data_IF_357737013964
#
_entry.id   IF_357737013964
#
_cell.length_a   1.000
_cell.length_b   1.000
_cell.length_c   1.000
_cell.angle_alpha   90.00
_cell.angle_beta   90.00
_cell.angle_gamma   90.00
#
_symmetry.space_group_name_H-M   'P 1'
#
loop_
_entity.id
_entity.type
_entity.pdbx_description
1 polymer ?
#
# COMPACT_ATOMS: atom_id res chain seq x y z
N UNK A 1 16.58 0.91 7.95
CA UNK A 1 15.37 0.85 7.83
C UNK A 1 14.76 2.25 7.88
N UNK A 2 15.06 3.05 6.44
CA UNK A 2 14.28 4.34 6.86
C UNK A 2 12.98 4.39 6.73
N UNK A 3 12.18 3.46 5.91
CA UNK A 3 10.67 3.77 5.95
C UNK A 3 10.16 3.65 7.05
N UNK A 4 10.38 1.99 7.06
CA UNK A 4 9.73 1.23 9.13
C UNK A 4 10.20 2.60 9.41
N UNK A 5 11.37 2.88 10.15
CA UNK A 5 11.56 3.84 11.10
C UNK A 5 11.03 5.46 10.69
N UNK A 6 10.86 6.22 9.92
CA UNK A 6 10.24 6.75 9.31
C UNK A 6 8.37 6.69 9.69
N UNK A 7 7.89 6.00 9.56
CA UNK A 7 6.45 5.44 9.63
C UNK A 7 6.34 5.24 11.60
N UNK A 8 7.41 4.52 12.22
CA UNK A 8 7.16 4.41 13.50
C UNK A 8 7.11 5.79 13.98
N UNK A 9 8.58 6.57 13.80
CA UNK A 9 8.19 8.14 14.20
C UNK A 9 7.30 8.64 13.90
N UNK A 10 6.48 8.88 12.72
CA UNK A 10 5.69 9.47 12.60
C UNK A 10 4.04 8.88 13.31
N UNK A 11 3.67 7.75 13.73
CA UNK A 11 2.98 7.47 14.25
C UNK A 11 2.89 7.53 15.96
N UNK A 12 4.12 7.66 16.18
CA UNK A 12 4.50 7.77 17.62
C UNK A 12 4.07 9.47 17.76
N UNK A 13 4.81 9.87 16.98
CA UNK A 13 4.48 11.93 17.24
C UNK A 13 3.24 12.19 17.10
N UNK A 14 2.05 11.38 16.29
CA UNK A 14 0.51 11.51 16.06
C UNK A 14 0.22 11.46 17.26
N UNK A 15 0.27 10.16 18.14
CA UNK A 15 -0.36 9.63 19.32
C UNK A 15 0.11 10.30 20.50
N UNK A 16 1.59 10.73 20.57
CA UNK A 16 1.66 11.66 21.46
C UNK A 16 1.33 12.86 21.95
N UNK A 17 0.57 13.34 20.30
CA UNK A 17 0.13 14.99 20.25
C UNK A 17 -1.40 14.48 20.36
N UNK A 18 -1.80 13.77 20.47
CA UNK A 18 -3.08 13.11 20.91
C UNK A 18 -4.47 14.24 20.21
N UNK A 19 -4.35 14.23 19.11
CA UNK A 19 -5.55 14.41 17.81
C UNK A 19 -7.07 14.32 18.61
N UNK A 20 -7.68 15.40 18.59
CA UNK A 20 -9.00 14.94 18.53
C UNK A 20 -9.91 14.22 17.86
N UNK A 21 -9.12 14.10 16.89
CA UNK A 21 -10.07 12.51 15.81
C UNK A 21 -8.82 11.90 14.58
N UNK A 22 -9.10 10.78 14.85
CA UNK A 22 -8.13 10.16 14.05
C UNK A 22 -7.57 10.83 12.86
N UNK A 23 -5.87 10.41 12.67
CA UNK A 23 -5.45 10.84 11.67
C UNK A 23 -4.98 10.15 10.69
N UNK A 24 -5.82 10.53 8.93
CA UNK A 24 -5.39 9.38 7.86
C UNK A 24 -3.92 9.61 7.75
N UNK A 25 -3.00 8.43 7.94
CA UNK A 25 -1.75 8.19 7.09
C UNK A 25 -2.03 7.10 6.13
N UNK A 26 -1.42 7.56 4.82
CA UNK A 26 -1.26 6.85 3.85
C UNK A 26 0.09 6.52 3.43
N UNK A 27 0.33 5.25 3.12
CA UNK A 27 1.88 4.94 2.67
C UNK A 27 1.65 4.11 1.72
N UNK A 28 2.67 4.63 0.58
CA UNK A 28 2.86 4.22 -0.60
C UNK A 28 3.63 2.69 -0.58
N UNK A 29 3.35 1.96 -1.08
CA UNK A 29 3.99 0.29 -0.96
C UNK A 29 3.72 -0.38 -2.28
N UNK A 30 3.94 -1.10 -2.45
CA UNK A 30 4.08 -1.92 -3.46
C UNK A 30 3.39 -3.31 -3.58
N UNK A 31 2.98 -4.23 -4.87
CA UNK A 31 2.45 -5.32 -4.80
C UNK A 31 2.94 -6.50 -4.38
N UNK A 32 4.49 -6.62 -4.53
CA UNK A 32 5.27 -6.86 -4.27
C UNK A 32 5.53 -7.52 -2.73
N UNK A 33 4.39 -6.95 -1.91
CA UNK A 33 4.39 -6.78 -0.28
C UNK A 33 2.77 -7.47 -0.20
N UNK A 34 2.87 -8.64 0.55
CA UNK A 34 1.38 -8.88 0.67
C UNK A 34 0.66 -8.69 1.88
N UNK A 35 -0.53 -8.79 1.58
CA UNK A 35 -1.48 -9.03 2.77
C UNK A 35 -1.87 -9.78 3.73
N UNK A 36 -0.82 -10.03 4.70
CA UNK A 36 -0.96 -10.98 5.52
C UNK A 36 -2.74 -11.67 6.48
N UNK A 37 -3.75 -10.62 6.06
CA UNK A 37 -4.97 -10.70 7.05
C UNK A 37 -5.64 -11.19 6.15
N UNK A 38 -5.64 -11.21 4.46
CA UNK A 38 -6.74 -11.77 3.58
C UNK A 38 -6.17 -13.15 3.07
N UNK A 39 -5.15 -13.69 3.47
CA UNK A 39 -4.51 -14.65 2.64
C UNK A 39 -4.83 -15.09 1.20
N UNK A 40 -3.38 -13.63 0.57
CA UNK A 40 -3.41 -13.50 -0.46
C UNK A 40 -2.80 -14.89 -0.74
N UNK A 41 -3.36 -15.42 -2.45
CA UNK A 41 -2.51 -16.54 -2.85
C UNK A 41 -1.42 -15.94 -3.88
N UNK A 42 -0.18 -16.82 -3.69
CA UNK A 42 0.47 -16.43 -3.97
C UNK A 42 1.33 -18.20 -4.33
N UNK A 43 1.97 -18.20 -5.77
CA UNK A 43 2.84 -19.11 -6.56
C UNK A 43 3.81 -19.62 -5.77
N UNK A 44 4.50 -20.51 -5.59
CA UNK A 44 5.19 -21.08 -5.36
C UNK A 44 6.34 -20.79 -5.92
N UNK A 45 6.85 -20.38 -7.02
CA UNK A 45 7.53 -19.39 -7.39
C UNK A 45 7.73 -18.49 -7.13
N UNK A 46 6.74 -17.42 -7.46
CA UNK A 46 6.50 -16.15 -6.54
C UNK A 46 7.21 -16.38 -5.48
N UNK A 47 6.57 -16.85 -3.82
CA UNK A 47 7.54 -17.19 -3.21
C UNK A 47 9.14 -16.81 -3.08
N UNK A 48 9.49 -17.83 -3.91
CA UNK A 48 11.14 -18.10 -4.33
C UNK A 48 11.16 -16.97 -4.25
N UNK A 49 11.00 -16.50 -5.70
CA UNK A 49 11.36 -15.37 -6.48
C UNK A 49 11.08 -14.14 -5.39
N UNK A 50 10.35 -13.93 -4.58
CA UNK A 50 10.04 -12.67 -3.16
C UNK A 50 11.13 -12.98 -2.64
N UNK A 51 11.62 -14.46 -1.94
CA UNK A 51 12.32 -14.32 -1.06
C UNK A 51 13.96 -14.09 -1.06
N UNK A 52 13.92 -14.45 -2.65
CA UNK A 52 15.67 -13.89 -2.97
C UNK A 52 15.45 -12.55 -3.21
N UNK A 53 14.17 -11.82 -3.71
CA UNK A 53 14.31 -10.38 -3.87
C UNK A 53 14.90 -9.75 -2.53
N UNK A 54 14.51 -10.20 -1.29
CA UNK A 54 14.17 -9.74 0.00
C UNK A 54 15.76 -9.86 0.89
N UNK A 55 16.61 -10.72 0.14
CA UNK A 55 18.01 -10.97 0.36
C UNK A 55 18.24 -9.59 -0.18
N UNK A 56 18.41 -9.61 -1.74
CA UNK A 56 18.65 -9.11 -2.75
C UNK A 56 18.69 -7.83 -2.32
N UNK A 57 17.55 -7.12 -2.04
CA UNK A 57 16.65 -5.89 -2.25
C UNK A 57 16.21 -5.22 -0.88
N UNK A 58 17.45 -4.68 0.37
CA UNK A 58 17.20 -4.17 1.39
C UNK A 58 15.73 -3.21 1.52
N UNK A 59 16.28 -2.42 0.37
CA UNK A 59 14.15 -1.60 0.00
C UNK A 59 13.31 -2.42 0.32
N UNK A 60 13.23 -3.74 -0.42
CA UNK A 60 12.03 -3.96 -0.71
C UNK A 60 11.26 -4.79 0.92
N UNK A 61 12.41 -5.23 2.29
CA UNK A 61 12.12 -5.62 2.95
C UNK A 61 11.73 -4.70 4.09
N UNK A 62 12.18 -3.12 3.61
CA UNK A 62 11.97 -1.90 4.26
C UNK A 62 10.73 -1.91 4.27
N UNK A 63 9.85 -1.93 3.04
CA UNK A 63 8.92 -1.67 2.83
C UNK A 63 7.84 -2.32 3.16
N UNK A 64 8.05 -3.79 3.53
CA UNK A 64 6.71 -4.67 3.67
C UNK A 64 7.32 -4.12 5.58
N UNK A 65 8.45 -4.32 6.35
CA UNK A 65 8.38 -3.98 7.40
C UNK A 65 7.48 -2.48 8.11
N UNK A 66 7.47 -1.59 7.38
CA UNK A 66 6.53 -0.85 7.37
C UNK A 66 5.23 -0.74 7.16
N UNK A 67 4.89 -1.91 6.22
CA UNK A 67 3.52 -2.19 6.03
C UNK A 67 3.36 -2.72 7.44
N UNK A 68 3.68 -4.02 7.64
CA UNK A 68 3.51 -4.92 8.58
C UNK A 68 3.25 -4.29 10.05
N UNK A 69 4.18 -3.09 10.68
CA UNK A 69 4.12 -2.20 11.73
C UNK A 69 2.63 -1.55 11.27
N UNK A 70 2.20 -1.03 10.42
CA UNK A 70 0.46 -0.76 10.06
C UNK A 70 -0.26 -1.66 10.73
N UNK A 71 -0.12 -3.03 9.79
CA UNK A 71 -1.39 -3.94 10.30
C UNK A 71 -1.17 -4.52 11.62
N UNK A 72 -0.16 -4.43 12.43
CA UNK A 72 -0.07 -5.64 13.49
C UNK A 72 0.44 -4.52 14.36
N UNK A 73 1.04 -3.43 14.46
CA UNK A 73 1.19 -2.73 15.71
C UNK A 73 0.29 -1.48 15.72
N UNK A 74 -0.48 -0.62 14.84
CA UNK A 74 -1.20 0.16 14.77
C UNK A 74 -2.83 -0.59 14.84
N UNK A 75 -2.88 -1.52 13.94
CA UNK A 75 -4.29 -2.49 13.88
C UNK A 75 -5.02 -1.99 13.16
N UNK A 76 -6.14 -2.08 13.51
CA UNK A 76 -7.63 -1.64 12.80
C UNK A 76 -8.38 -0.29 13.57
N UNK A 77 -7.94 -0.29 14.74
CA UNK A 77 -8.91 0.04 15.57
C UNK A 77 -7.83 1.11 16.80
N UNK A 78 -6.95 1.68 16.24
CA UNK A 78 -5.87 2.58 16.68
C UNK A 78 -7.40 4.01 17.00
N UNK A 79 -6.93 4.56 18.05
CA UNK A 79 -7.87 5.63 18.40
C UNK A 79 -7.01 6.93 17.65
N UNK A 80 -5.90 7.35 17.26
CA UNK A 80 -5.51 7.96 17.15
C UNK A 80 -5.17 8.32 15.40
N UNK A 81 -4.64 6.69 15.06
CA UNK A 81 -4.26 6.40 13.66
C UNK A 81 -5.22 5.59 12.70
N UNK A 82 -5.60 6.19 12.35
CA UNK A 82 -6.57 5.54 10.57
C UNK A 82 -5.28 5.39 9.73
N UNK A 83 -5.21 4.33 8.87
CA UNK A 83 -4.21 4.28 7.84
C UNK A 83 -4.52 3.53 6.98
N UNK A 84 -3.85 3.40 5.24
CA UNK A 84 -4.21 2.48 4.10
C UNK A 84 -2.52 2.46 3.73
N UNK A 85 -2.53 1.41 3.03
CA UNK A 85 -0.92 0.97 2.78
C UNK A 85 -1.58 1.05 1.07
N UNK A 86 -1.25 1.77 -0.05
CA UNK A 86 -1.51 1.83 -0.99
C UNK A 86 -0.42 0.73 -1.94
N UNK A 87 -0.94 -0.09 -2.74
CA UNK A 87 0.13 -1.00 -3.71
C UNK A 87 -0.10 -0.59 -5.03
N UNK A 88 0.92 -0.05 -5.76
CA UNK A 88 0.81 -0.32 -7.30
C UNK A 88 2.03 -1.04 -7.64
N UNK A 89 1.68 -1.75 -8.87
CA UNK A 89 2.26 -2.33 -9.40
C UNK A 89 3.50 -1.66 -10.10
N UNK A 90 3.88 -2.29 -11.64
CA UNK A 90 4.50 -2.16 -12.00
C UNK A 90 4.53 -0.36 -12.39
N UNK A 91 5.03 0.94 -12.04
CA UNK A 91 4.79 2.63 -11.94
C UNK A 91 6.07 2.59 -13.65
N UNK A 92 4.64 3.66 -14.03
CA UNK A 92 5.41 3.89 -15.60
C UNK A 92 4.78 5.93 -15.42
N UNK A 93 5.17 6.77 -15.87
CA UNK A 93 4.87 8.10 -16.34
C UNK A 93 3.79 8.03 -17.25
N UNK A 94 2.96 8.88 -16.70
CA UNK A 94 2.06 9.26 -17.58
C UNK A 94 1.55 11.06 -17.66
N UNK A 95 1.15 12.00 -18.33
CA UNK A 95 0.48 13.18 -18.08
C UNK A 95 -0.51 13.52 -17.07
N UNK A 96 -1.44 13.02 -17.55
CA UNK A 96 -2.99 13.06 -16.98
C UNK A 96 -3.21 11.66 -16.44
N UNK A 97 -4.42 12.35 -15.26
CA UNK A 97 -4.94 11.01 -14.80
C UNK A 97 -5.69 10.01 -15.75
N UNK A 98 -5.47 8.92 -15.92
CA UNK A 98 -6.27 8.20 -16.54
C UNK A 98 -7.34 7.12 -15.56
N UNK A 99 -8.61 6.43 -16.08
CA UNK A 99 -9.07 5.43 -15.71
C UNK A 99 -8.15 4.43 -15.17
N UNK A 100 -8.54 3.98 -13.74
CA UNK A 100 -7.83 2.88 -13.43
C UNK A 100 -8.75 2.32 -12.36
N UNK A 101 -8.08 0.98 -11.63
CA UNK A 101 -9.10 0.41 -11.00
C UNK A 101 -8.49 -0.24 -9.55
N UNK A 102 -9.05 -0.29 -8.48
CA UNK A 102 -8.48 -0.50 -7.15
C UNK A 102 -8.96 -1.82 -6.39
N UNK A 103 -8.45 -2.42 -5.98
CA UNK A 103 -9.00 -3.86 -5.52
C UNK A 103 -8.27 -4.34 -3.88
N UNK A 104 -8.93 -5.26 -3.26
CA UNK A 104 -8.33 -5.59 -1.98
C UNK A 104 -7.18 -6.46 -2.23
N UNK A 105 -6.73 -7.04 -3.18
CA UNK A 105 -5.66 -7.82 -3.24
C UNK A 105 -5.34 -8.23 -4.39
N UNK A 106 -4.14 -8.46 -4.88
CA UNK A 106 -3.25 -8.23 -6.45
C UNK A 106 -4.30 -9.46 -7.23
N UNK A 107 -4.74 -8.63 -8.56
CA UNK A 107 -5.75 -9.50 -9.37
C UNK A 107 -5.01 -10.38 -11.03
N UNK A 108 -2.99 -9.82 -10.53
CA UNK A 108 -2.47 -9.86 -11.31
C UNK A 108 -0.94 -10.35 -10.77
N UNK A 109 -0.23 -11.36 -11.04
CA UNK A 109 1.08 -11.90 -10.54
C UNK A 109 2.12 -10.49 -10.56
N UNK A 110 2.48 -9.92 -9.90
CA UNK A 110 3.38 -8.83 -9.71
C UNK A 110 5.09 -9.02 -10.82
N UNK A 111 5.02 -10.27 -10.75
CA UNK A 111 6.69 -11.17 -11.07
C UNK A 111 6.27 -11.25 -12.82
N UNK A 112 5.02 -12.73 -13.00
CA UNK A 112 4.89 -12.95 -14.21
C UNK A 112 4.19 -12.12 -14.71
N UNK A 113 3.07 -11.53 -14.24
CA UNK A 113 2.04 -10.77 -15.12
C UNK A 113 1.44 -10.03 -14.84
N UNK A 114 2.98 -8.79 -14.66
CA UNK A 114 2.89 -7.04 -13.71
C UNK A 114 1.59 -6.29 -14.20
N UNK A 115 1.02 -6.07 -13.54
CA UNK A 115 -0.17 -4.81 -14.14
C UNK A 115 0.90 -3.33 -14.00
N UNK A 116 0.26 -1.89 -14.91
CA UNK A 116 0.95 -1.18 -14.95
C UNK A 116 0.00 -0.04 -14.07
N UNK A 117 0.95 1.25 -13.50
CA UNK A 117 0.13 1.67 -12.88
C UNK A 117 0.88 2.92 -13.19
N UNK A 118 0.33 4.48 -13.24
CA UNK A 118 0.93 5.44 -13.94
C UNK A 118 1.33 6.24 -12.34
N UNK A 119 2.29 6.98 -12.04
CA UNK A 119 2.74 7.82 -10.88
C UNK A 119 1.51 8.69 -10.14
N UNK A 120 0.51 8.90 -11.28
CA UNK A 120 -0.16 10.20 -11.66
C UNK A 120 -1.37 9.53 -10.54
N UNK A 121 -1.88 8.81 -11.33
CA UNK A 121 -2.77 7.55 -10.90
C UNK A 121 -2.75 7.01 -9.87
N UNK A 122 -1.60 7.02 -9.20
CA UNK A 122 -0.75 6.76 -7.58
C UNK A 122 -1.20 7.75 -6.55
N UNK A 123 -1.03 9.01 -6.91
CA UNK A 123 -1.24 10.37 -6.37
C UNK A 123 -2.28 11.19 -6.33
N UNK A 124 -3.23 10.56 -7.46
CA UNK A 124 -4.63 11.06 -7.21
C UNK A 124 -5.48 10.23 -6.54
N UNK A 125 -5.24 8.70 -6.52
CA UNK A 125 -6.00 7.73 -5.70
C UNK A 125 -5.77 8.21 -4.35
N UNK A 126 -4.35 8.46 -3.74
CA UNK A 126 -3.68 8.47 -2.19
C UNK A 126 -4.57 10.74 -2.07
N UNK A 127 -4.65 11.29 -3.07
CA UNK A 127 -5.07 12.19 -2.33
C UNK A 127 -6.85 12.04 -2.47
N UNK A 128 -7.42 11.04 -2.84
CA UNK A 128 -9.29 10.69 -2.54
C UNK A 128 -9.34 10.46 -1.40
N UNK A 129 -7.94 9.44 -1.19
CA UNK A 129 -7.99 8.85 0.52
C UNK A 129 -7.76 9.70 1.29
N UNK A 130 -7.50 11.03 0.90
CA UNK A 130 -7.02 11.98 2.20
C UNK A 130 -8.39 12.85 1.94
N UNK A 131 -9.28 13.22 0.68
CA UNK A 131 -10.16 13.99 0.55
C UNK A 131 -11.35 13.64 0.65
N UNK A 132 -11.69 12.38 0.27
CA UNK A 132 -13.23 11.70 0.36
C UNK A 132 -13.28 10.85 1.44
N UNK A 133 -14.41 11.05 2.24
CA UNK A 133 -14.76 10.05 3.09
C UNK A 133 -15.62 8.98 2.89
N UNK A 134 -15.57 8.96 1.55
CA UNK A 134 -16.37 7.44 1.18
C UNK A 134 -15.44 6.36 0.71
N UNK A 135 -13.88 6.86 0.24
CA UNK A 135 -12.93 6.05 -0.29
C UNK A 135 -11.84 6.31 0.94
N UNK A 136 -12.20 6.99 1.96
CA UNK A 136 -11.37 6.74 3.34
C UNK A 136 -12.13 5.18 3.67
N UNK A 137 -13.46 5.41 4.07
CA UNK A 137 -14.10 4.43 5.10
C UNK A 137 -13.58 3.27 4.18
N UNK A 138 -14.36 3.11 3.03
CA UNK A 138 -13.92 1.91 2.09
C UNK A 138 -12.68 1.03 2.24
N UNK A 139 -11.48 1.53 2.14
CA UNK A 139 -10.02 1.34 2.53
C UNK A 139 -9.77 1.06 3.65
N UNK A 140 -9.57 2.29 4.41
CA UNK A 140 -8.99 2.59 5.99
C UNK A 140 -9.02 1.24 6.34
N UNK A 141 -7.94 0.98 7.11
CA UNK A 141 -7.00 -0.23 7.50
C UNK A 141 -6.67 -1.30 6.70
N UNK A 142 -6.63 -1.15 5.30
CA UNK A 142 -6.40 -2.28 3.93
C UNK A 142 -4.81 -1.84 3.29
N UNK A 143 -4.91 -2.57 2.63
CA UNK A 143 -3.59 -2.32 1.55
C UNK A 143 -4.14 -2.75 0.22
N UNK A 144 -4.85 -1.17 -0.22
CA UNK A 144 -5.19 -1.85 -1.50
C UNK A 144 -4.27 -2.18 -2.83
N UNK A 145 -4.64 -2.61 -3.39
CA UNK A 145 -3.95 -2.44 -4.79
C UNK A 145 -4.88 -1.68 -5.87
N UNK A 146 -3.63 -0.80 -7.09
CA UNK A 146 -3.87 -0.34 -8.35
C UNK A 146 -3.21 -0.42 -9.30
N UNK A 147 -4.32 -0.40 -10.39
CA UNK A 147 -3.47 -0.25 -11.80
C UNK A 147 -4.54 0.26 -12.53
N UNK A 148 -3.98 0.59 -13.77
CA UNK A 148 -4.28 1.16 -14.58
C UNK A 148 -5.24 0.53 -15.43
N UNK A 149 -6.69 1.02 -16.27
CA UNK A 149 -6.92 -0.03 -16.57
C UNK A 149 -6.74 0.36 -18.41
N UNK A 150 -6.64 -1.12 -18.85
CA UNK A 150 -6.28 -0.99 -20.30
C UNK A 150 -7.38 -0.52 -21.07
N UNK A 151 -7.25 -0.35 -22.57
CA UNK A 151 -8.27 0.13 -23.22
C UNK A 151 -9.15 -1.18 -23.77
N UNK A 152 -8.93 -2.28 -23.38
CA UNK A 152 -9.28 -3.70 -23.63
C UNK A 152 -10.24 -4.07 -22.59
N UNK A 153 -10.43 -3.71 -21.54
CA UNK A 153 -11.27 -4.10 -20.42
C UNK A 153 -12.46 -2.91 -20.49
#
# INVERSE_FOLDING_TARGET
RLVTDATRRLCTAIKANRPPAPVRYVLMNTTGNRNRDIHEQVSFGEKLVVGLLRLALPPQADNEAAADYLRSKIGQNDATVEWVAVRPDALIDQEKVTEYSVHPSPTRSAIFNAGQTSRINVGHFMAELITDDVTWNKWKGQMPVIYNKTLSE
#
